data_IF_639147062875
#
_entry.id   IF_639147062875
#
_cell.length_a   1.000
_cell.length_b   1.000
_cell.length_c   1.000
_cell.angle_alpha   90.00
_cell.angle_beta   90.00
_cell.angle_gamma   90.00
#
_symmetry.space_group_name_H-M   'P 1'
#
loop_
_entity.id
_entity.type
_entity.pdbx_description
1 polymer ?
#
# COMPACT_ATOMS: atom_id res chain seq x y z
N UNK A 1 -17.89 -5.02 7.92
CA UNK A 1 -16.43 -5.36 8.35
C UNK A 1 -15.62 -5.12 8.48
N UNK A 2 -14.69 -4.60 8.35
CA UNK A 2 -13.36 -3.69 8.62
C UNK A 2 -12.32 -4.53 8.21
N UNK A 3 -11.76 -4.32 6.84
CA UNK A 3 -10.40 -5.86 6.88
C UNK A 3 -9.28 -4.83 7.65
N UNK A 4 -8.84 -6.12 8.37
CA UNK A 4 -7.37 -5.63 9.38
C UNK A 4 -6.70 -6.43 8.36
N UNK A 5 -5.35 -5.75 8.33
CA UNK A 5 -3.86 -5.82 7.40
C UNK A 5 -3.19 -5.59 8.63
N UNK A 6 -2.24 -6.77 8.80
CA UNK A 6 -0.93 -6.52 9.47
C UNK A 6 -0.12 -5.54 9.08
N UNK A 7 0.41 -4.92 9.87
CA UNK A 7 1.73 -3.98 9.66
C UNK A 7 2.82 -4.46 8.66
N UNK A 8 3.19 -5.21 8.73
CA UNK A 8 4.21 -6.45 7.94
C UNK A 8 3.79 -6.45 6.42
N UNK A 9 1.88 -6.80 6.47
CA UNK A 9 1.41 -6.82 5.18
C UNK A 9 1.68 -5.48 4.08
N UNK A 10 1.19 -3.94 5.57
CA UNK A 10 1.19 -2.77 4.60
C UNK A 10 2.33 -2.67 4.30
N UNK A 11 3.85 -2.69 4.89
CA UNK A 11 5.09 -2.31 4.99
C UNK A 11 5.45 -3.06 3.23
N UNK A 12 5.24 -3.98 3.13
CA UNK A 12 5.34 -5.12 2.28
C UNK A 12 4.78 -4.16 0.88
N UNK A 13 3.33 -3.77 0.60
CA UNK A 13 2.63 -3.62 -0.19
C UNK A 13 3.12 -2.29 -0.88
N UNK A 14 3.67 -1.10 0.72
CA UNK A 14 4.04 -0.06 0.67
C UNK A 14 5.23 0.06 -0.42
N UNK A 15 6.77 -0.70 0.04
CA UNK A 15 7.43 -1.48 -0.46
C UNK A 15 7.40 -1.31 -1.99
N UNK A 16 6.60 -2.52 -2.53
CA UNK A 16 5.96 -2.67 -3.77
C UNK A 16 5.17 -1.87 -4.57
N UNK A 17 5.21 -1.19 -3.98
CA UNK A 17 4.48 -0.04 -4.46
C UNK A 17 5.61 1.35 -5.00
N UNK A 18 6.04 1.66 -3.79
CA UNK A 18 7.11 2.51 -4.24
C UNK A 18 8.19 2.25 -5.04
N UNK A 19 8.60 0.75 -5.35
CA UNK A 19 9.61 0.20 -6.17
C UNK A 19 9.33 0.31 -7.63
N UNK A 20 7.63 -0.26 -8.01
CA UNK A 20 7.08 -0.32 -9.21
C UNK A 20 6.09 1.34 -9.81
N UNK A 21 6.16 1.66 -8.86
CA UNK A 21 5.35 3.09 -9.17
C UNK A 21 3.85 3.32 -9.51
N UNK A 22 3.53 1.70 -10.24
CA UNK A 22 2.20 1.65 -10.53
C UNK A 22 1.29 1.12 -9.21
N UNK A 23 0.62 1.59 -8.89
CA UNK A 23 -0.29 1.82 -7.78
C UNK A 23 -1.82 0.49 -8.16
N UNK A 24 -2.15 0.93 -9.21
CA UNK A 24 -3.10 0.22 -9.83
C UNK A 24 -2.98 -2.03 -10.19
N UNK A 25 -1.16 -1.86 -10.43
CA UNK A 25 -0.32 -3.15 -10.80
C UNK A 25 -0.41 -4.10 -9.21
N UNK A 26 0.13 -3.09 -8.16
CA UNK A 26 0.08 -3.79 -6.72
C UNK A 26 -1.22 -3.67 -5.98
N UNK A 27 -1.70 -3.20 -6.31
CA UNK A 27 -3.01 -3.31 -5.94
C UNK A 27 -4.09 -4.50 -6.44
N UNK A 28 -3.78 -5.18 -7.47
CA UNK A 28 -4.51 -6.40 -8.09
C UNK A 28 -3.68 -7.84 -7.82
N UNK A 29 -2.50 -7.04 -7.55
CA UNK A 29 -1.50 -8.06 -6.74
C UNK A 29 -1.84 -8.88 -5.72
N UNK A 30 -2.05 -7.41 -4.59
CA UNK A 30 -2.36 -8.02 -3.35
C UNK A 30 -4.00 -8.21 -3.24
N UNK A 31 -4.67 -8.26 -3.90
CA UNK A 31 -5.89 -8.17 -4.22
C UNK A 31 -6.89 -7.12 -3.43
N UNK A 32 -6.65 -5.81 -3.27
CA UNK A 32 -6.68 -4.63 -2.70
C UNK A 32 -7.32 -3.16 -4.23
N UNK A 33 -7.67 -2.35 -3.19
CA UNK A 33 -8.06 -1.11 -3.87
C UNK A 33 -6.72 -0.13 -4.82
N UNK A 34 -6.62 0.14 -5.21
CA UNK A 34 -5.40 1.06 -6.07
C UNK A 34 -5.48 2.37 -4.91
N UNK A 35 -6.68 2.52 -4.23
CA UNK A 35 -7.09 3.72 -3.54
C UNK A 35 -6.30 3.57 -1.84
N UNK A 36 -6.08 2.20 -1.56
CA UNK A 36 -6.14 1.96 -0.54
C UNK A 36 -4.44 1.98 -0.50
N UNK A 37 -3.67 1.49 -1.39
CA UNK A 37 -2.68 1.52 -2.07
C UNK A 37 -1.31 3.22 -1.94
N UNK A 38 -2.00 3.73 -2.77
CA UNK A 38 -2.21 5.09 -2.58
C UNK A 38 -2.39 5.48 -1.01
N UNK A 39 -3.10 5.42 -0.47
CA UNK A 39 -3.38 5.82 0.74
C UNK A 39 -2.25 5.75 1.82
N UNK A 40 -2.17 4.47 1.72
CA UNK A 40 -0.84 3.64 2.50
C UNK A 40 0.54 4.53 2.63
N UNK A 41 0.55 4.54 0.89
CA UNK A 41 2.22 5.32 0.34
C UNK A 41 1.92 6.69 0.92
N UNK A 42 0.61 7.65 0.85
CA UNK A 42 0.73 8.62 1.52
C UNK A 42 0.91 8.96 2.92
N UNK A 43 0.17 8.06 4.18
CA UNK A 43 0.62 8.10 5.13
C UNK A 43 2.28 7.45 5.25
N UNK A 44 2.55 6.91 4.59
CA UNK A 44 4.02 6.30 5.01
C UNK A 44 5.18 7.83 4.44
N UNK A 45 4.75 8.38 3.31
CA UNK A 45 5.42 8.96 3.06
C UNK A 45 5.86 10.78 4.46
N UNK A 46 4.51 10.65 4.61
CA UNK A 46 3.95 11.77 5.99
C UNK A 46 4.71 11.31 7.36
N UNK A 47 5.15 10.06 7.74
CA UNK A 47 5.90 10.10 8.55
C UNK A 47 7.22 9.82 8.68
N UNK A 48 8.20 9.66 7.59
CA UNK A 48 9.39 9.84 7.45
C UNK A 48 9.84 11.12 6.85
N UNK A 49 8.70 11.98 6.95
CA UNK A 49 9.00 13.57 6.49
C UNK A 49 9.09 14.36 7.95
#
# INVERSE_FOLDING_TARGET
MRRHYTSEFKQNVIKDALKTGVFAKVARKYALNAATVSRWVREYKQREA
#
